data_IF_215476336996
#
_entry.id   IF_215476336996
#
_cell.length_a   1.000
_cell.length_b   1.000
_cell.length_c   1.000
_cell.angle_alpha   90.00
_cell.angle_beta   90.00
_cell.angle_gamma   90.00
#
_symmetry.space_group_name_H-M   'P 1'
#
loop_
_entity.id
_entity.type
_entity.pdbx_description
1 polymer ?
#
# COMPACT_ATOMS: atom_id res chain seq x y z
N UNK A 1 -18.65 11.80 -4.67
CA UNK A 1 -17.62 12.33 -4.85
C UNK A 1 -16.73 10.79 -5.40
N UNK A 2 -16.89 9.65 -4.62
CA UNK A 2 -16.14 8.53 -5.09
C UNK A 2 -16.44 7.91 -6.62
N UNK A 3 -17.80 8.24 -7.21
CA UNK A 3 -18.35 7.39 -8.30
C UNK A 3 -17.87 8.58 -9.14
N UNK A 4 -17.72 9.84 -8.68
CA UNK A 4 -17.17 10.60 -10.17
C UNK A 4 -15.94 10.54 -10.14
N UNK A 5 -14.91 9.81 -9.29
CA UNK A 5 -13.57 9.36 -9.81
C UNK A 5 -13.46 8.52 -10.90
N UNK A 6 -14.19 7.30 -10.90
CA UNK A 6 -14.69 6.31 -11.52
C UNK A 6 -15.12 6.91 -12.92
N UNK A 7 -15.94 7.67 -12.92
CA UNK A 7 -16.53 7.89 -14.62
C UNK A 7 -14.71 9.36 -15.06
N UNK A 8 -14.29 9.49 -14.13
CA UNK A 8 -13.21 10.37 -14.57
C UNK A 8 -12.54 9.83 -15.08
N UNK A 9 -11.90 8.31 -14.93
CA UNK A 9 -10.86 7.03 -15.27
C UNK A 9 -11.90 6.53 -16.41
N UNK A 10 -12.53 6.37 -16.94
CA UNK A 10 -13.43 6.48 -17.91
C UNK A 10 -12.61 7.12 -19.16
N UNK A 11 -13.13 9.01 -18.52
CA UNK A 11 -12.86 9.68 -19.08
C UNK A 11 -11.55 9.91 -19.71
N UNK A 12 -10.49 9.31 -19.06
CA UNK A 12 -9.51 9.61 -18.99
C UNK A 12 -8.53 8.70 -19.97
N UNK A 13 -9.20 7.16 -19.70
CA UNK A 13 -8.49 6.23 -20.50
C UNK A 13 -9.20 6.68 -22.40
N UNK A 14 -10.83 7.09 -22.19
CA UNK A 14 -10.66 7.70 -23.55
C UNK A 14 -9.67 8.07 -24.34
N UNK A 15 -9.71 9.55 -23.54
CA UNK A 15 -8.43 10.37 -24.13
C UNK A 15 -6.86 9.73 -24.63
N UNK A 16 -6.65 8.93 -23.40
CA UNK A 16 -5.43 8.51 -23.79
C UNK A 16 -5.26 7.42 -24.94
N UNK A 17 -6.41 6.35 -25.13
CA UNK A 17 -6.57 5.59 -25.73
C UNK A 17 -6.43 6.51 -27.40
N UNK A 18 -6.83 7.28 -27.52
CA UNK A 18 -6.71 8.54 -28.76
C UNK A 18 -5.21 8.69 -28.62
N UNK A 19 -4.22 8.33 -27.96
CA UNK A 19 -2.82 8.89 -28.57
C UNK A 19 -2.21 7.64 -27.49
N UNK A 20 -2.12 6.54 -28.23
CA UNK A 20 -1.51 5.00 -27.81
C UNK A 20 -0.04 5.14 -27.87
N UNK A 21 0.61 5.99 -28.68
CA UNK A 21 1.77 6.10 -28.97
C UNK A 21 2.85 6.13 -27.53
N UNK A 22 2.09 7.01 -26.38
CA UNK A 22 2.92 7.17 -24.91
C UNK A 22 3.91 6.27 -24.40
N UNK A 23 2.96 5.35 -23.84
CA UNK A 23 3.87 3.91 -23.36
C UNK A 23 5.11 3.47 -24.50
N UNK A 24 4.98 3.68 -25.40
CA UNK A 24 5.66 2.78 -26.26
C UNK A 24 6.95 3.70 -26.57
N UNK A 25 6.75 4.86 -26.89
CA UNK A 25 7.69 6.37 -27.08
C UNK A 25 8.69 5.35 -25.66
N UNK A 26 8.03 5.98 -24.48
CA UNK A 26 9.13 5.70 -23.39
C UNK A 26 9.33 4.34 -23.51
N UNK A 27 8.73 3.39 -23.81
CA UNK A 27 9.70 2.13 -23.95
C UNK A 27 11.19 2.48 -24.71
N UNK A 28 10.52 2.73 -26.12
CA UNK A 28 11.83 2.95 -27.42
C UNK A 28 12.63 4.15 -26.82
N UNK A 29 12.26 4.65 -25.85
CA UNK A 29 13.58 6.05 -25.12
C UNK A 29 14.28 4.75 -24.28
N UNK A 30 14.05 4.08 -23.56
CA UNK A 30 14.63 3.39 -22.75
C UNK A 30 15.63 2.29 -23.27
N UNK A 31 14.97 2.08 -24.59
CA UNK A 31 15.98 0.97 -25.36
C UNK A 31 17.17 1.89 -26.30
N UNK A 32 16.91 3.16 -26.73
CA UNK A 32 17.15 3.81 -27.37
C UNK A 32 18.53 4.57 -26.64
N UNK A 33 18.48 4.38 -24.82
CA UNK A 33 19.36 4.89 -24.13
C UNK A 33 20.89 3.84 -24.09
N UNK A 34 20.05 2.83 -24.44
CA UNK A 34 21.48 2.01 -24.72
C UNK A 34 22.41 1.32 -23.96
N UNK A 35 22.56 1.99 -22.54
CA UNK A 35 23.26 1.91 -21.80
C UNK A 35 22.70 0.86 -20.60
N UNK A 36 21.38 0.91 -20.76
CA UNK A 36 20.67 0.02 -19.48
C UNK A 36 20.89 -1.83 -19.78
N UNK A 37 21.72 -1.99 -19.63
CA UNK A 37 21.61 -3.74 -19.37
C UNK A 37 20.95 -4.27 -18.20
N UNK A 38 20.56 -3.19 -17.27
CA UNK A 38 19.77 -3.68 -15.94
C UNK A 38 18.58 -2.86 -15.51
N UNK A 39 17.66 -3.32 -14.92
CA UNK A 39 16.66 -3.03 -15.16
C UNK A 39 16.48 -2.28 -13.09
N UNK A 40 16.91 -0.70 -13.38
CA UNK A 40 16.80 -0.05 -11.83
C UNK A 40 15.41 0.91 -11.93
N UNK A 41 14.05 1.14 -11.23
CA UNK A 41 13.23 1.38 -11.23
C UNK A 41 13.59 3.10 -10.64
N UNK A 42 15.11 3.72 -10.08
CA UNK A 42 14.98 4.81 -9.62
C UNK A 42 15.95 5.69 -10.61
N UNK A 43 16.38 5.15 -11.82
CA UNK A 43 17.36 5.28 -12.65
C UNK A 43 16.58 6.33 -14.19
N UNK A 44 14.50 5.57 -13.96
CA UNK A 44 13.83 5.44 -15.28
C UNK A 44 12.88 6.76 -14.71
N UNK A 45 13.51 7.65 -14.67
CA UNK A 45 12.62 9.36 -14.37
C UNK A 45 11.61 9.34 -13.11
N UNK A 46 11.94 8.14 -12.20
CA UNK A 46 11.02 7.82 -11.28
C UNK A 46 11.76 8.08 -9.74
N UNK A 47 12.46 9.23 -9.50
CA UNK A 47 12.88 9.42 -8.53
C UNK A 47 11.79 9.82 -7.03
N UNK A 48 12.10 9.35 -6.35
CA UNK A 48 11.27 9.40 -4.63
C UNK A 48 11.33 10.32 -4.42
N UNK A 49 9.76 10.51 -4.07
CA UNK A 49 8.65 11.82 -4.44
C UNK A 49 8.05 12.07 -2.88
N UNK A 50 8.23 12.75 -2.03
CA UNK A 50 7.37 13.16 -1.43
C UNK A 50 5.87 13.35 -1.07
N UNK A 51 5.35 12.87 -0.59
CA UNK A 51 4.00 12.80 -1.06
C UNK A 51 3.17 13.36 0.43
N UNK A 52 2.92 13.23 1.07
CA UNK A 52 2.77 13.93 2.60
C UNK A 52 3.08 13.55 3.42
N UNK A 53 2.92 14.50 4.77
CA UNK A 53 3.51 13.80 6.46
C UNK A 53 2.03 13.42 7.15
N UNK A 54 2.44 12.71 8.11
CA UNK A 54 1.42 12.65 9.22
C UNK A 54 2.55 13.18 10.70
N UNK A 55 1.72 13.99 10.93
CA UNK A 55 2.13 14.45 12.41
C UNK A 55 1.71 13.05 13.39
N UNK A 56 2.32 12.40 14.32
CA UNK A 56 1.72 11.95 15.35
C UNK A 56 2.76 11.90 16.61
N UNK A 57 2.13 11.90 17.49
CA UNK A 57 3.08 11.92 19.30
C UNK A 57 3.72 13.37 19.41
N UNK A 58 5.38 13.09 19.06
CA UNK A 58 6.60 13.68 18.89
C UNK A 58 7.32 13.41 17.61
N UNK A 59 6.77 12.68 16.73
CA UNK A 59 7.26 12.23 15.06
C UNK A 59 6.89 13.03 14.22
N UNK A 60 7.43 13.19 13.17
CA UNK A 60 7.03 13.60 11.72
C UNK A 60 7.42 12.32 11.05
N UNK A 61 5.99 12.04 10.76
CA UNK A 61 6.06 10.72 9.36
C UNK A 61 6.29 11.19 7.97
N UNK A 62 7.31 11.10 6.96
CA UNK A 62 7.17 11.64 5.90
C UNK A 62 6.59 10.52 4.92
N UNK A 63 5.38 10.26 4.30
CA UNK A 63 5.00 9.38 3.34
C UNK A 63 5.90 9.76 1.69
N UNK A 64 6.49 8.55 1.26
CA UNK A 64 6.98 9.12 0.25
C UNK A 64 6.33 8.11 -0.92
N UNK A 65 6.57 8.04 -1.93
CA UNK A 65 6.05 7.27 -2.95
C UNK A 65 8.01 7.39 -3.09
N UNK A 66 8.21 5.86 -3.38
CA UNK A 66 9.59 5.51 -3.78
C UNK A 66 9.52 3.92 -4.39
N UNK A 67 10.04 4.12 -5.92
CA UNK A 67 10.30 2.43 -6.25
C UNK A 67 10.46 1.69 -5.46
N UNK A 68 10.69 0.03 -5.81
CA UNK A 68 11.37 -0.50 -5.76
C UNK A 68 12.85 -0.01 -5.32
N UNK A 69 14.17 -0.38 -4.35
CA UNK A 69 14.85 0.25 -4.32
C UNK A 69 16.18 -0.88 -4.76
N UNK A 70 15.70 -1.70 -6.20
CA UNK A 70 16.65 -2.94 -6.40
C UNK A 70 16.67 -2.43 -7.83
N UNK A 71 17.92 -3.19 -8.30
CA UNK A 71 18.41 -3.13 -9.61
C UNK A 71 18.50 -4.80 -9.99
N UNK A 72 18.14 -4.92 -11.22
CA UNK A 72 17.90 -6.55 -11.76
C UNK A 72 18.44 -6.78 -12.87
N UNK A 73 19.99 -7.78 -13.24
CA UNK A 73 20.37 -8.04 -14.41
C UNK A 73 19.76 -8.79 -15.55
N UNK A 74 18.91 -10.11 -14.39
CA UNK A 74 18.11 -10.89 -14.56
C UNK A 74 17.15 -11.39 -14.15
N UNK A 75 15.78 -12.16 -14.32
CA UNK A 75 14.73 -12.07 -13.94
C UNK A 75 15.20 -12.84 -12.35
N UNK A 76 15.88 -13.73 -12.31
CA UNK A 76 16.07 -14.63 -11.19
C UNK A 76 17.23 -13.71 -10.06
N UNK A 77 18.22 -12.64 -10.70
CA UNK A 77 19.04 -11.82 -9.75
C UNK A 77 18.37 -10.69 -9.49
N UNK A 78 18.49 -10.17 -8.21
CA UNK A 78 18.29 -8.44 -8.06
C UNK A 78 19.02 -8.41 -6.83
N UNK A 79 19.92 -6.79 -6.72
CA UNK A 79 20.22 -6.27 -5.62
C UNK A 79 19.66 -4.80 -4.94
N UNK A 80 19.41 -4.87 -3.80
CA UNK A 80 19.20 -3.42 -3.39
C UNK A 80 20.86 -2.15 -4.04
N UNK A 81 20.02 -1.17 -3.99
CA UNK A 81 20.58 -0.54 -4.91
C UNK A 81 21.84 0.62 -3.74
N UNK A 82 22.51 0.76 -3.63
CA UNK A 82 23.88 1.44 -2.77
C UNK A 82 23.98 2.77 -2.46
N UNK A 83 22.82 3.72 -3.27
CA UNK A 83 22.09 4.75 -2.69
C UNK A 83 20.86 4.55 -1.69
N UNK A 84 20.45 3.92 -1.93
CA UNK A 84 19.09 3.13 -0.91
C UNK A 84 19.88 2.90 0.50
N UNK A 85 20.64 1.81 0.20
CA UNK A 85 21.94 1.55 1.37
C UNK A 85 22.75 2.72 2.44
N UNK A 86 23.33 3.86 1.11
CA UNK A 86 23.45 4.97 1.60
C UNK A 86 22.72 5.49 2.00
N UNK A 87 21.67 5.99 2.12
CA UNK A 87 20.19 6.78 2.53
C UNK A 87 20.00 6.22 3.93
N UNK A 88 19.77 4.39 3.84
CA UNK A 88 19.28 4.03 5.17
C UNK A 88 20.49 4.17 6.26
N UNK A 89 21.88 4.31 5.87
CA UNK A 89 23.21 4.04 6.90
C UNK A 89 23.19 6.26 7.09
N UNK A 90 22.57 7.25 6.77
CA UNK A 90 22.61 8.16 7.06
C UNK A 90 21.28 8.43 8.14
N UNK A 91 20.80 7.44 8.74
CA UNK A 91 19.83 7.10 9.46
C UNK A 91 20.10 7.34 11.13
N UNK A 92 19.67 8.34 11.74
CA UNK A 92 20.42 7.79 13.57
C UNK A 92 20.10 6.71 13.88
N UNK A 93 20.39 6.18 14.78
CA UNK A 93 20.06 4.60 15.85
C UNK A 93 18.99 4.66 16.17
N UNK A 94 18.30 5.55 16.25
CA UNK A 94 16.25 5.64 16.59
C UNK A 94 15.69 6.14 15.01
N UNK A 95 15.97 6.52 14.35
CA UNK A 95 15.84 6.29 12.69
C UNK A 95 15.45 5.23 12.15
N UNK A 96 14.04 5.13 11.89
CA UNK A 96 13.34 4.01 10.96
C UNK A 96 12.73 4.53 9.66
N UNK A 97 13.13 3.34 8.45
CA UNK A 97 11.89 3.28 7.24
C UNK A 97 11.47 2.69 7.58
N UNK A 98 10.14 2.76 7.29
CA UNK A 98 9.17 1.26 7.37
C UNK A 98 8.73 1.18 5.70
N UNK A 99 9.11 0.27 5.41
CA UNK A 99 8.91 -0.28 3.56
C UNK A 99 7.98 -1.12 3.41
N UNK A 100 7.02 -1.30 3.20
CA UNK A 100 5.70 -2.14 2.71
C UNK A 100 6.21 -2.20 0.86
N UNK A 101 6.46 -3.21 1.28
CA UNK A 101 6.45 -4.45 0.29
C UNK A 101 4.99 -5.06 -0.62
N UNK A 102 4.58 -4.30 -1.65
CA UNK A 102 3.57 -5.10 -2.06
C UNK A 102 3.96 -5.80 -3.48
N UNK A 103 5.13 -6.61 -3.45
CA UNK A 103 5.49 -7.20 -4.63
C UNK A 103 5.54 -8.42 -4.10
N UNK A 104 4.43 -9.68 -5.20
CA UNK A 104 4.50 -10.99 -4.92
C UNK A 104 5.71 -11.82 -4.55
N UNK A 105 6.37 -12.02 -3.61
CA UNK A 105 7.41 -12.88 -3.05
C UNK A 105 7.29 -14.42 -3.58
N UNK A 106 6.33 -14.98 -4.25
CA UNK A 106 6.43 -16.07 -4.85
C UNK A 106 5.99 -16.33 -6.51
N UNK A 107 6.03 -15.22 -6.80
CA UNK A 107 6.05 -14.81 -8.34
C UNK A 107 7.50 -14.28 -8.79
N UNK A 108 7.46 -15.47 -10.26
CA UNK A 108 8.66 -15.35 -10.63
C UNK A 108 9.43 -14.52 -10.80
N UNK A 109 8.66 -12.89 -11.26
CA UNK A 109 8.53 -11.66 -11.82
C UNK A 109 9.23 -10.99 -10.67
N UNK A 110 8.91 -11.15 -9.54
CA UNK A 110 9.37 -10.47 -8.46
C UNK A 110 9.92 -11.12 -7.04
N UNK A 111 9.84 -12.41 -7.15
CA UNK A 111 10.86 -12.82 -6.09
C UNK A 111 11.59 -12.38 -5.89
N UNK A 112 13.08 -12.19 -6.58
CA UNK A 112 14.22 -11.58 -6.16
C UNK A 112 14.33 -11.05 -5.79
N UNK A 113 13.30 -9.60 -6.75
CA UNK A 113 13.38 -8.15 -5.88
C UNK A 113 13.14 -8.41 -4.42
N UNK A 114 12.18 -8.88 -4.09
CA UNK A 114 11.18 -9.16 -2.63
C UNK A 114 12.22 -9.73 -1.71
N UNK A 115 13.12 -10.80 -2.56
CA UNK A 115 13.89 -11.26 -1.49
C UNK A 115 15.48 -10.77 -0.89
N UNK A 116 15.98 -9.88 -2.08
CA UNK A 116 16.68 -8.74 -1.73
C UNK A 116 16.38 -7.59 -0.84
N UNK A 117 15.10 -7.12 -1.10
CA UNK A 117 14.43 -6.34 -0.23
C UNK A 117 14.07 -7.21 1.35
N UNK A 118 14.06 -7.94 1.41
CA UNK A 118 13.49 -8.83 2.99
C UNK A 118 14.84 -9.16 3.29
N UNK A 119 15.95 -9.45 2.70
CA UNK A 119 16.95 -9.77 3.43
C UNK A 119 17.92 -8.56 3.85
N UNK A 120 17.96 -7.01 3.28
CA UNK A 120 17.79 -6.15 3.40
C UNK A 120 18.09 -5.88 4.99
N UNK A 121 16.79 -5.92 5.80
CA UNK A 121 16.41 -6.15 6.86
C UNK A 121 16.77 -6.69 8.51
N UNK A 122 17.48 -7.81 7.53
CA UNK A 122 18.23 -8.88 8.59
C UNK A 122 19.70 -8.74 8.52
N UNK A 123 20.44 -7.95 7.79
CA UNK A 123 21.72 -7.47 7.81
C UNK A 123 22.30 -6.72 8.63
N UNK A 124 23.38 -6.90 9.51
CA UNK A 124 23.45 -6.47 10.76
C UNK A 124 23.63 -4.65 10.72
N UNK A 125 24.39 -4.16 9.42
CA UNK A 125 24.23 -2.90 8.96
C UNK A 125 23.04 -2.00 9.09
N UNK A 126 21.68 -2.63 8.87
CA UNK A 126 20.35 -2.33 8.46
C UNK A 126 19.06 -2.75 8.99
N UNK A 127 19.30 -3.33 10.07
CA UNK A 127 18.46 -4.16 11.04
C UNK A 127 17.63 -3.17 11.99
N UNK A 128 18.34 -2.49 12.41
CA UNK A 128 17.64 -1.08 13.25
C UNK A 128 17.15 0.02 13.15
N UNK A 129 17.36 -0.29 11.57
CA UNK A 129 16.76 1.30 10.99
C UNK A 129 16.26 1.05 9.43
N UNK A 130 15.30 0.03 9.03
CA UNK A 130 14.21 -0.57 8.25
C UNK A 130 13.57 -1.22 8.63
N UNK A 131 12.29 -1.48 8.91
CA UNK A 131 11.34 -2.30 9.03
C UNK A 131 10.42 -2.96 7.64
N UNK A 132 10.54 -3.92 6.92
CA UNK A 132 10.16 -4.27 5.98
C UNK A 132 8.84 -5.51 6.11
N UNK A 133 7.72 -4.93 5.71
CA UNK A 133 6.40 -5.41 5.28
C UNK A 133 5.67 -5.75 4.09
N UNK A 134 5.93 -7.70 3.78
CA UNK A 134 5.25 -7.45 2.21
C UNK A 134 3.98 -7.94 2.92
N UNK A 135 3.18 -7.10 2.28
CA UNK A 135 1.77 -7.12 2.13
C UNK A 135 1.52 -7.08 0.59
N UNK A 136 1.35 -8.47 -0.04
CA UNK A 136 1.21 -8.61 -1.56
C UNK A 136 0.09 -8.12 -2.03
N UNK A 137 -0.09 -7.28 -3.01
CA UNK A 137 -1.15 -6.79 -3.47
C UNK A 137 -1.46 -7.29 -5.47
N UNK A 138 -0.65 -8.41 -5.68
CA UNK A 138 -0.86 -9.44 -6.71
C UNK A 138 -0.93 -10.62 -6.50
N UNK A 139 -1.09 -11.18 -5.55
CA UNK A 139 -1.08 -12.77 -5.62
C UNK A 139 -2.71 -12.91 -5.55
N UNK A 140 -2.93 -14.35 -6.04
CA UNK A 140 -4.40 -14.69 -6.35
C UNK A 140 -5.57 -14.59 -4.93
N UNK A 141 -4.41 -14.84 -3.76
CA UNK A 141 -5.38 -14.35 -2.46
C UNK A 141 -5.38 -12.68 -2.82
N UNK A 142 -4.74 -12.10 -2.82
CA UNK A 142 -5.28 -10.52 -2.71
C UNK A 142 -6.67 -10.01 -3.97
N UNK A 143 -6.38 -10.51 -4.86
CA UNK A 143 -7.40 -10.55 -5.99
C UNK A 143 -8.48 -11.77 -5.72
N UNK A 144 -8.45 -12.68 -5.16
CA UNK A 144 -9.56 -13.15 -4.71
C UNK A 144 -9.84 -13.98 -6.52
N UNK A 145 -8.64 -14.75 -6.76
CA UNK A 145 -9.28 -15.23 -7.54
C UNK A 145 -7.92 -16.96 -7.57
N UNK A 146 -8.18 -17.81 -8.70
CA UNK A 146 -7.72 -19.19 -8.70
C UNK A 146 -8.88 -19.81 -7.58
N UNK A 147 -7.98 -20.58 -6.79
CA UNK A 147 -8.70 -21.28 -5.99
C UNK A 147 -9.64 -20.44 -4.31
N UNK A 148 -9.35 -19.34 -4.30
CA UNK A 148 -10.40 -18.37 -4.03
C UNK A 148 -11.66 -17.57 -4.31
N UNK A 149 -12.03 -17.97 -5.42
CA UNK A 149 -12.82 -17.63 -6.03
C UNK A 149 -14.60 -17.87 -5.51
N UNK A 150 -14.41 -18.85 -5.11
CA UNK A 150 -15.54 -19.50 -4.20
C UNK A 150 -15.52 -19.54 -2.77
N UNK A 151 -14.98 -18.92 -2.06
CA UNK A 151 -14.37 -19.22 -0.57
C UNK A 151 -15.48 -18.16 -0.08
N UNK A 152 -16.93 -18.22 -0.34
CA UNK A 152 -17.81 -17.52 0.35
C UNK A 152 -18.41 -17.88 1.17
N UNK A 153 -18.19 -18.56 2.31
CA UNK A 153 -18.34 -18.73 3.62
C UNK A 153 -17.55 -17.91 4.53
N UNK A 154 -18.07 -16.91 5.08
CA UNK A 154 -17.22 -16.26 5.89
C UNK A 154 -15.98 -17.00 6.76
N UNK A 155 -16.65 -18.02 7.78
CA UNK A 155 -15.77 -18.48 8.27
C UNK A 155 -14.33 -19.14 7.40
N UNK A 156 -14.32 -20.31 6.43
CA UNK A 156 -13.69 -20.38 5.50
C UNK A 156 -12.84 -19.30 5.36
N UNK A 157 -13.15 -18.27 4.58
CA UNK A 157 -12.08 -16.66 4.13
C UNK A 157 -11.50 -16.29 5.16
N UNK A 158 -12.30 -15.97 6.84
CA UNK A 158 -11.71 -15.86 7.48
C UNK A 158 -10.92 -17.03 8.27
N UNK A 159 -11.01 -17.77 8.29
CA UNK A 159 -9.70 -18.83 8.40
C UNK A 159 -8.52 -18.58 7.23
N UNK A 160 -8.78 -18.71 6.32
CA UNK A 160 -8.03 -18.73 4.96
C UNK A 160 -7.18 -17.04 5.10
N UNK A 161 -7.54 -16.48 5.61
CA UNK A 161 -6.91 -15.07 5.76
C UNK A 161 -6.02 -15.12 6.84
N UNK A 162 -6.35 -15.30 7.77
CA UNK A 162 -5.67 -15.61 9.17
C UNK A 162 -4.21 -16.25 9.05
N UNK A 163 -4.54 -17.60 8.22
CA UNK A 163 -3.51 -18.38 7.56
C UNK A 163 -2.64 -17.75 6.77
N UNK A 164 -2.92 -16.56 6.09
CA UNK A 164 -2.00 -16.03 4.77
C UNK A 164 -1.24 -15.21 4.97
N UNK A 165 -1.53 -14.22 6.70
CA UNK A 165 -1.09 -13.53 7.45
C UNK A 165 -0.10 -14.34 8.13
N UNK A 166 -0.14 -15.30 8.42
CA UNK A 166 0.89 -16.25 9.50
C UNK A 166 1.70 -17.05 8.81
N UNK A 167 1.10 -17.16 7.98
CA UNK A 167 2.03 -18.13 6.74
C UNK A 167 3.42 -17.83 6.77
N UNK A 168 4.55 -18.86 6.63
CA UNK A 168 6.01 -17.82 6.33
C UNK A 168 5.57 -17.47 4.34
N UNK A 169 5.05 -18.94 3.66
CA UNK A 169 4.91 -19.03 2.37
C UNK A 169 3.29 -17.90 1.78
N UNK A 170 2.91 -17.46 2.64
CA UNK A 170 1.74 -16.49 2.28
C UNK A 170 1.65 -15.39 1.75
N UNK A 171 0.99 -14.30 1.66
CA UNK A 171 1.01 -13.29 0.93
C UNK A 171 1.86 -11.86 1.60
N UNK A 172 1.89 -12.45 2.99
CA UNK A 172 2.51 -11.66 3.77
C UNK A 172 3.88 -11.98 4.26
N UNK A 173 4.74 -10.89 4.35
CA UNK A 173 5.87 -11.36 4.80
C UNK A 173 6.17 -10.49 6.06
N UNK A 174 5.97 -10.59 7.59
CA UNK A 174 5.96 -9.75 8.79
C UNK A 174 6.77 -10.64 10.07
N UNK A 175 8.18 -9.82 10.71
CA UNK A 175 8.22 -10.19 12.06
C UNK A 175 7.04 -10.05 12.91
N UNK A 176 6.15 -10.82 13.41
CA UNK A 176 5.17 -11.18 14.43
C UNK A 176 5.56 -11.14 15.62
N UNK A 177 4.95 -9.46 16.54
CA UNK A 177 5.27 -10.26 17.65
C UNK A 177 4.02 -9.92 17.82
N UNK A 178 3.90 -10.52 19.21
CA UNK A 178 2.97 -11.26 19.87
C UNK A 178 1.58 -9.85 20.16
N UNK A 179 1.94 -8.61 20.44
CA UNK A 179 1.21 -7.22 19.90
C UNK A 179 0.67 -7.48 18.73
N UNK A 180 1.25 -7.85 18.24
CA UNK A 180 0.72 -7.90 16.20
C UNK A 180 -0.21 -9.00 16.22
N UNK A 181 0.01 -9.97 16.83
CA UNK A 181 -0.87 -11.07 16.59
C UNK A 181 -2.49 -11.15 17.35
N UNK A 182 -2.19 -10.15 18.44
CA UNK A 182 -3.60 -10.14 19.22
C UNK A 182 -4.29 -8.39 18.68
N UNK A 183 -3.64 -7.66 17.46
CA UNK A 183 -4.03 -6.97 17.13
C UNK A 183 -4.77 -7.46 15.93
N UNK A 184 -4.01 -8.26 15.35
CA UNK A 184 -4.49 -9.27 13.73
C UNK A 184 -5.98 -9.35 14.35
N UNK A 185 -6.10 -10.75 15.53
CA UNK A 185 -7.38 -11.09 15.96
C UNK A 185 -8.24 -9.82 15.82
N UNK A 186 -8.42 -9.09 16.68
CA UNK A 186 -9.04 -8.06 17.03
C UNK A 186 -9.35 -7.86 15.47
N UNK A 187 -8.70 -6.95 15.42
CA UNK A 187 -8.70 -6.41 13.56
C UNK A 187 -9.41 -7.03 12.73
N UNK A 188 -9.41 -8.23 12.41
CA UNK A 188 -10.44 -9.35 11.54
C UNK A 188 -11.86 -9.25 12.61
N UNK A 189 -11.66 -9.96 13.85
CA UNK A 189 -13.23 -9.73 14.50
C UNK A 189 -13.93 -8.36 14.01
N UNK A 190 -13.49 -7.46 14.49
CA UNK A 190 -13.59 -5.55 14.00
C UNK A 190 -14.48 -5.70 12.78
N UNK A 191 -13.48 -5.69 12.15
CA UNK A 191 -13.75 -5.90 10.51
C UNK A 191 -14.77 -6.70 10.26
N UNK A 192 -15.03 -7.89 10.63
CA UNK A 192 -16.35 -8.94 10.13
C UNK A 192 -17.38 -8.59 10.44
N UNK A 193 -17.44 -7.91 11.66
CA UNK A 193 -18.33 -7.43 12.89
C UNK A 193 -19.06 -6.23 12.52
N UNK A 194 -18.20 -4.95 12.27
CA UNK A 194 -18.46 -3.53 11.71
C UNK A 194 -18.80 -3.55 10.30
N UNK A 195 -17.95 -3.77 9.60
CA UNK A 195 -18.37 -3.45 8.35
C UNK A 195 -19.19 -4.24 7.23
N UNK A 196 -18.97 -5.84 7.58
CA UNK A 196 -19.73 -7.00 7.40
C UNK A 196 -20.78 -7.28 8.07
N UNK A 197 -21.36 -6.75 9.57
CA UNK A 197 -22.46 -7.30 10.23
C UNK A 197 -22.42 -8.64 10.74
N UNK A 198 -20.88 -9.18 10.64
CA UNK A 198 -21.00 -10.60 11.13
C UNK A 198 -21.66 -11.79 9.78
N UNK A 199 -21.96 -10.84 8.95
CA UNK A 199 -22.63 -11.81 7.56
C UNK A 199 -21.66 -13.35 7.48
N UNK A 200 -22.80 -14.44 7.33
CA UNK A 200 -22.18 -15.59 7.03
C UNK A 200 -21.45 -15.87 6.32
N UNK A 201 -22.27 -15.22 4.89
CA UNK A 201 -21.65 -14.90 3.59
C UNK A 201 -20.80 -13.64 2.84
N UNK A 202 -19.67 -13.92 2.50
CA UNK A 202 -18.41 -12.90 2.02
C UNK A 202 -18.89 -13.07 0.28
N UNK A 203 -19.50 -12.26 -0.45
CA UNK A 203 -19.08 -12.16 -1.40
C UNK A 203 -17.75 -11.93 -2.21
N UNK A 204 -17.39 -11.78 -3.27
CA UNK A 204 -15.99 -11.91 -3.65
C UNK A 204 -15.91 -10.19 -3.64
N UNK A 205 -16.77 -8.78 -3.77
CA UNK A 205 -16.37 -7.81 -3.42
C UNK A 205 -16.09 -7.77 -2.42
N UNK A 206 -16.85 -7.94 -0.88
CA UNK A 206 -16.73 -8.10 0.31
C UNK A 206 -15.57 -8.57 0.79
N UNK A 207 -14.83 -9.48 0.17
CA UNK A 207 -13.43 -9.97 0.35
C UNK A 207 -12.47 -9.37 0.04
N UNK A 208 -12.57 -8.28 -0.92
CA UNK A 208 -11.60 -7.61 -1.63
C UNK A 208 -11.45 -6.42 -0.51
N UNK A 209 -12.63 -5.86 -0.33
CA UNK A 209 -12.93 -4.72 0.35
C UNK A 209 -12.95 -4.88 2.13
N UNK A 210 -12.53 -6.65 2.47
CA UNK A 210 -12.30 -6.78 3.77
C UNK A 210 -10.44 -6.92 3.96
N UNK A 211 -9.93 -7.02 2.83
CA UNK A 211 -8.28 -7.35 2.28
C UNK A 211 -7.89 -6.01 2.77
N UNK A 212 -8.38 -4.65 1.94
CA UNK A 212 -8.01 -3.56 2.29
C UNK A 212 -8.33 -2.47 3.05
N UNK A 213 -9.14 -2.82 3.64
CA UNK A 213 -9.77 -2.45 5.12
C UNK A 213 -8.51 -2.99 6.14
N UNK A 214 -8.62 -4.34 5.90
CA UNK A 214 -7.40 -4.42 7.35
C UNK A 214 -5.97 -4.38 6.62
N UNK A 215 -5.83 -4.23 5.21
CA UNK A 215 -4.04 -3.18 5.21
C UNK A 215 -3.93 -2.01 5.46
N UNK A 216 -5.12 -1.27 5.66
CA UNK A 216 -5.03 0.59 5.90
C UNK A 216 -5.01 -0.03 7.88
N UNK A 217 -5.61 -0.64 8.40
CA UNK A 217 -5.65 -0.82 9.71
C UNK A 217 -4.11 -1.47 10.06
N UNK A 218 -3.76 -2.26 9.79
CA UNK A 218 -2.90 -3.14 9.97
C UNK A 218 -1.18 -2.13 9.70
N UNK A 219 -1.69 -1.01 8.33
CA UNK A 219 -0.15 0.19 8.40
C UNK A 219 -0.36 1.12 9.47
N UNK A 220 -1.22 1.44 9.33
CA UNK A 220 -1.76 2.09 11.09
C UNK A 220 -0.89 1.95 12.04
N UNK A 221 -0.94 0.33 12.67
CA UNK A 221 -0.55 -0.61 13.69
C UNK A 221 0.89 -0.51 13.57
N UNK A 222 1.66 -0.86 12.06
CA UNK A 222 2.91 -0.77 11.92
C UNK A 222 3.92 0.38 12.40
N UNK A 223 3.07 1.84 11.81
CA UNK A 223 3.45 3.20 12.27
C UNK A 223 3.60 3.50 14.18
N UNK A 224 2.53 2.93 14.66
CA UNK A 224 2.21 3.20 16.21
C UNK A 224 3.48 1.93 16.91
N UNK A 225 3.38 1.01 16.13
CA UNK A 225 4.54 0.33 17.04
C UNK A 225 5.77 0.57 16.90
N UNK A 226 6.49 1.12 15.58
CA UNK A 226 7.81 0.96 14.48
C UNK A 226 8.21 2.79 14.77
N UNK A 227 7.18 3.40 15.25
CA UNK A 227 7.40 4.90 14.98
C UNK A 227 8.42 5.47 14.19
N UNK A 228 7.96 5.19 12.93
CA UNK A 228 9.03 5.26 11.29
C UNK A 228 9.30 7.11 10.93
N UNK A 229 9.71 7.30 10.49
CA UNK A 229 10.54 8.79 10.08
C UNK A 229 10.33 8.73 8.63
N UNK A 230 9.98 7.95 7.98
CA UNK A 230 9.96 7.73 6.53
C UNK A 230 9.21 6.77 5.93
N UNK A 231 8.12 6.13 5.63
CA UNK A 231 7.41 5.12 5.25
C UNK A 231 7.13 5.01 3.32
N UNK A 232 7.52 4.16 2.61
CA UNK A 232 6.82 3.75 1.75
C UNK A 232 5.75 2.88 0.99
N UNK A 233 5.09 2.87 0.02
CA UNK A 233 3.98 1.76 -0.47
C UNK A 233 4.95 1.63 -1.29
N UNK A 234 5.27 0.15 -2.20
CA UNK A 234 6.37 0.36 -2.78
C UNK A 234 5.74 -1.39 -3.64
N UNK A 235 5.72 -1.00 -5.06
CA UNK A 235 5.62 -2.38 -5.86
C UNK A 235 6.75 -2.04 -6.90
N UNK A 236 6.96 -2.94 -7.57
CA UNK A 236 8.20 -2.55 -8.74
C UNK A 236 8.58 -1.06 -9.28
N UNK A 237 7.89 -0.23 -9.24
CA UNK A 237 7.95 0.90 -9.44
C UNK A 237 7.44 2.43 -8.95
N UNK A 238 6.33 1.88 -7.82
CA UNK A 238 5.43 2.50 -6.80
C UNK A 238 4.66 3.68 -7.65
N UNK A 239 4.31 2.86 -9.27
CA UNK A 239 3.59 3.53 -10.15
C UNK A 239 1.87 3.72 -10.22
N UNK A 240 1.75 2.41 -10.24
CA UNK A 240 0.25 1.74 -10.37
C UNK A 240 -0.28 1.86 -8.35
N UNK A 241 0.22 0.15 -7.84
CA UNK A 241 -0.55 -0.29 -6.82
C UNK A 241 0.27 0.46 -5.76
N UNK A 242 1.73 0.83 -5.68
CA UNK A 242 2.25 1.56 -4.82
C UNK A 242 1.26 2.95 -4.35
N UNK A 243 1.19 3.89 -5.74
CA UNK A 243 0.34 5.01 -5.47
C UNK A 243 -1.12 5.08 -4.99
N UNK A 244 -1.74 4.42 -5.27
CA UNK A 244 -3.21 3.79 -5.03
C UNK A 244 -2.98 3.20 -3.41
N UNK A 245 -2.01 2.46 -2.89
CA UNK A 245 -2.09 2.18 -1.63
C UNK A 245 -1.55 3.74 -0.58
N UNK A 246 -0.62 4.28 -1.23
CA UNK A 246 -0.45 5.14 -0.41
C UNK A 246 -1.83 6.57 -0.21
N UNK A 247 -2.98 6.48 -1.83
CA UNK A 247 -3.59 7.65 -1.34
C UNK A 247 -4.84 6.47 -0.60
N UNK A 248 -4.76 5.60 -0.67
CA UNK A 248 -5.84 4.61 -0.01
C UNK A 248 -5.74 5.16 1.74
N UNK A 249 -4.49 5.05 2.11
CA UNK A 249 -4.14 4.99 3.29
C UNK A 249 -4.30 6.52 3.67
N UNK A 250 -3.89 7.77 2.74
CA UNK A 250 -4.11 9.22 2.99
C UNK A 250 -5.82 9.21 3.20
N UNK A 251 -6.65 8.51 2.67
CA UNK A 251 -8.15 9.23 2.01
C UNK A 251 -8.49 8.39 3.60
N UNK A 252 -8.41 7.08 3.98
CA UNK A 252 -8.45 6.24 5.30
C UNK A 252 -8.63 7.15 6.64
N UNK A 253 -7.35 8.23 6.27
CA UNK A 253 -6.50 8.80 7.61
C UNK A 253 -7.30 9.94 7.73
N UNK A 254 -7.70 10.17 6.48
CA UNK A 254 -8.84 11.91 6.61
C UNK A 254 -10.14 11.31 6.66
N UNK A 255 -10.68 10.61 6.44
CA UNK A 255 -12.27 10.09 7.17
C UNK A 255 -12.01 9.57 8.27
N UNK A 256 -10.78 8.67 9.06
CA UNK A 256 -10.86 8.82 10.68
C UNK A 256 -11.06 9.99 11.02
N UNK A 257 -10.33 11.23 10.64
CA UNK A 257 -9.81 12.43 11.47
C UNK A 257 -11.39 13.23 11.27
N UNK A 258 -12.22 12.39 10.36
CA UNK A 258 -13.76 13.55 10.04
C UNK A 258 -13.15 14.80 8.99
N UNK A 259 -12.10 14.50 8.98
CA UNK A 259 -11.79 15.57 7.91
C UNK A 259 -12.61 16.01 6.50
N UNK A 260 -13.09 17.62 6.22
CA UNK A 260 -13.95 17.69 5.13
C UNK A 260 -12.99 17.97 3.63
N UNK A 261 -13.29 16.74 2.58
CA UNK A 261 -12.56 16.66 1.77
C UNK A 261 -12.77 18.33 0.97
N UNK A 262 -11.98 19.15 1.02
CA UNK A 262 -11.77 20.29 -0.32
C UNK A 262 -11.58 20.17 -1.42
N UNK A 263 -12.18 20.96 -2.25
CA UNK A 263 -12.28 21.08 -3.87
C UNK A 263 -9.89 20.32 -3.65
N UNK A 264 -9.35 21.37 -3.05
CA UNK A 264 -7.96 21.40 -3.11
C UNK A 264 -7.19 19.59 -2.43
N UNK A 265 -8.51 18.88 -1.13
CA UNK A 265 -8.25 17.63 -1.29
C UNK A 265 -8.53 16.32 -1.79
N UNK A 266 -9.52 17.02 -3.11
CA UNK A 266 -10.16 16.30 -3.79
C UNK A 266 -8.78 16.18 -4.83
N UNK A 267 -8.54 17.40 -5.28
CA UNK A 267 -7.54 17.41 -6.50
C UNK A 267 -6.02 16.88 -6.05
N UNK A 268 -5.77 17.30 -4.70
CA UNK A 268 -4.66 16.27 -4.23
C UNK A 268 -4.92 15.13 -4.40
N UNK A 269 -6.26 14.47 -4.10
CA UNK A 269 -6.39 13.02 -3.74
C UNK A 269 -6.29 12.55 -5.28
N UNK A 270 -6.87 13.04 -6.44
CA UNK A 270 -6.86 12.67 -7.83
C UNK A 270 -4.87 12.31 -8.45
N UNK A 271 -4.25 13.40 -7.62
CA UNK A 271 -3.05 13.66 -8.15
C UNK A 271 -2.38 12.75 -7.46
N UNK A 272 -2.29 11.80 -6.28
CA UNK A 272 -1.84 10.61 -5.42
C UNK A 272 -2.28 9.25 -6.77
N UNK A 273 -3.73 9.23 -7.21
CA UNK A 273 -3.64 8.26 -7.80
C UNK A 273 -3.32 8.39 -9.30
N UNK A 274 -3.17 9.33 -9.99
CA UNK A 274 -2.77 9.45 -11.01
C UNK A 274 -1.60 9.87 -11.93
N UNK A 275 -1.17 10.83 -10.82
CA UNK A 275 0.39 11.39 -11.16
C UNK A 275 1.19 11.08 -11.66
N UNK A 276 1.11 9.98 -10.78
CA UNK A 276 2.66 9.03 -11.63
C UNK A 276 2.40 7.91 -12.69
N UNK A 277 1.15 7.69 -12.98
CA UNK A 277 0.84 7.06 -14.04
C UNK A 277 1.02 7.76 -15.69
N UNK A 278 0.23 9.10 -15.28
CA UNK A 278 -0.37 9.88 -15.85
C UNK A 278 1.77 10.78 -16.98
N UNK A 279 2.36 10.95 -15.73
CA UNK A 279 3.77 11.82 -15.71
C UNK A 279 5.14 10.74 -16.08
N UNK A 280 4.93 9.74 -15.76
CA UNK A 280 6.20 8.67 -15.58
C UNK A 280 6.01 7.85 -16.98
N UNK A 281 4.66 7.23 -17.08
CA UNK A 281 3.96 6.02 -17.60
C UNK A 281 3.55 6.41 -19.07
N UNK A 282 2.70 7.69 -18.98
CA UNK A 282 2.16 8.24 -19.90
C UNK A 282 0.83 7.35 -20.34
N UNK A 283 0.30 6.85 -18.97
CA UNK A 283 -0.96 6.28 -19.52
C UNK A 283 -1.84 6.10 -17.92
N UNK A 284 -3.09 5.70 -18.08
CA UNK A 284 -3.89 5.67 -17.06
C UNK A 284 -3.77 4.37 -15.99
N UNK A 285 -3.63 4.37 -15.22
CA UNK A 285 -3.90 3.44 -13.87
C UNK A 285 -4.85 2.22 -14.26
N UNK A 286 -4.69 0.99 -13.52
CA UNK A 286 -5.39 -0.30 -13.71
C UNK A 286 -6.57 0.24 -13.38
N UNK A 287 -7.51 -0.09 -14.21
CA UNK A 287 -9.23 0.12 -13.82
C UNK A 287 -9.57 -0.59 -13.23
N UNK A 288 -9.29 -1.72 -12.62
CA UNK A 288 -9.97 -2.99 -11.81
C UNK A 288 -9.34 -2.23 -10.41
N UNK A 289 -7.93 -2.18 -10.22
CA UNK A 289 -6.77 -1.71 -8.75
C UNK A 289 -7.60 -0.64 -8.09
N UNK A 290 -7.98 0.27 -9.00
CA UNK A 290 -8.67 1.84 -9.01
C UNK A 290 -10.06 1.38 -8.31
N UNK A 291 -10.74 0.32 -9.23
CA UNK A 291 -12.09 0.26 -8.14
C UNK A 291 -12.18 -0.69 -7.37
N UNK A 292 -11.07 -1.35 -7.13
CA UNK A 292 -10.93 -1.88 -5.54
C UNK A 292 -10.54 -0.94 -4.51
N UNK A 293 -9.73 -0.10 -4.69
CA UNK A 293 -9.42 0.80 -3.75
C UNK A 293 -10.75 2.12 -3.57
N UNK A 294 -11.35 1.96 -4.13
CA UNK A 294 -12.47 2.85 -4.31
C UNK A 294 -13.51 2.13 -3.77
N UNK A 295 -13.77 1.18 -3.97
CA UNK A 295 -14.80 0.36 -3.37
C UNK A 295 -14.40 0.38 -1.74
N UNK A 296 -13.39 -0.18 -1.23
CA UNK A 296 -12.85 -0.23 -0.16
C UNK A 296 -13.06 0.97 0.73
N UNK A 297 -12.80 1.93 0.19
CA UNK A 297 -12.75 3.10 1.10
C UNK A 297 -14.37 3.94 1.27
N UNK A 298 -14.95 3.65 0.29
CA UNK A 298 -16.56 4.06 0.17
C UNK A 298 -17.21 3.29 1.16
N UNK A 299 -16.37 2.13 1.79
CA UNK A 299 -17.24 1.04 2.59
C UNK A 299 -16.97 1.89 3.96
N UNK A 300 -15.61 2.40 3.95
CA UNK A 300 -15.06 2.55 4.96
C UNK A 300 -15.73 4.13 5.58
N UNK A 301 -15.77 4.79 4.50
CA UNK A 301 -16.60 6.11 4.83
C UNK A 301 -18.11 5.91 5.10
N UNK A 302 -19.22 5.57 4.92
CA UNK A 302 -20.48 4.84 4.64
C UNK A 302 -20.42 4.86 6.00
N UNK A 303 -19.51 3.50 6.53
CA UNK A 303 -19.55 3.23 7.84
C UNK A 303 -19.26 4.03 9.06
N UNK A 304 -18.52 4.80 8.62
CA UNK A 304 -18.22 6.40 9.20
C UNK A 304 -18.82 6.87 9.93
N UNK A 305 -19.57 7.38 8.29
CA UNK A 305 -20.83 8.47 8.55
C UNK A 305 -22.14 7.89 9.14
N UNK A 306 -22.35 6.61 9.13
CA UNK A 306 -23.51 5.93 9.51
C UNK A 306 -23.31 5.86 11.19
N UNK A 307 -21.76 5.37 11.92
CA UNK A 307 -21.80 4.32 12.46
C UNK A 307 -20.26 5.19 13.80
N UNK A 308 -20.40 6.30 13.07
CA UNK A 308 -19.09 6.72 13.35
C UNK A 308 -18.44 6.55 15.06
N UNK A 309 -19.42 6.56 16.12
CA UNK A 309 -19.12 6.33 17.49
C UNK A 309 -18.57 4.81 17.52
N UNK A 310 -19.20 4.32 17.20
CA UNK A 310 -19.50 2.78 17.08
C UNK A 310 -18.00 2.39 16.67
N UNK A 311 -17.95 2.87 15.76
CA UNK A 311 -16.73 2.27 14.85
C UNK A 311 -15.32 2.94 15.63
N UNK A 312 -15.19 4.20 15.78
CA UNK A 312 -14.10 4.64 16.73
C UNK A 312 -13.88 4.10 18.15
N UNK A 313 -15.04 4.18 18.82
CA UNK A 313 -14.72 2.88 20.33
C UNK A 313 -14.13 1.75 20.11
N UNK A 314 -14.47 1.12 18.50
CA UNK A 314 -13.67 -0.19 18.40
C UNK A 314 -12.40 -0.08 17.64
N UNK A 315 -12.21 1.17 17.06
CA UNK A 315 -10.99 1.40 17.11
C UNK A 315 -9.78 1.98 17.74
N UNK A 316 -10.47 2.62 18.88
CA UNK A 316 -9.69 2.99 19.97
C UNK A 316 -9.37 1.57 21.02
N UNK A 317 -10.18 0.81 20.54
CA UNK A 317 -9.77 -0.46 21.55
C UNK A 317 -8.33 -1.34 20.96
N UNK A 318 -8.39 -1.08 20.15
CA UNK A 318 -6.96 -1.14 19.22
C UNK A 318 -5.77 -0.87 19.07
N UNK A 319 -5.60 0.65 19.45
CA UNK A 319 -4.77 1.35 19.42
C UNK A 319 -4.71 2.07 20.95
N UNK A 320 -3.10 2.47 21.00
CA UNK A 320 -2.71 3.38 22.30
C UNK A 320 -4.13 4.81 21.44
N UNK A 321 -4.55 5.56 22.53
CA UNK A 321 -5.74 6.88 22.71
C UNK A 321 -4.82 7.56 22.27
N UNK A 322 -3.40 8.29 22.95
CA UNK A 322 -2.54 9.08 22.65
C UNK A 322 -2.06 9.42 20.97
N UNK A 323 -1.81 8.13 20.53
CA UNK A 323 -1.38 7.92 19.10
C UNK A 323 -2.78 8.44 18.10
N UNK A 324 -3.56 7.72 18.37
CA UNK A 324 -4.70 8.13 17.74
C UNK A 324 -5.40 9.14 17.72
N UNK A 325 -5.22 10.26 18.96
CA UNK A 325 -5.69 11.48 18.87
C UNK A 325 -4.54 12.27 18.11
N UNK A 326 -3.39 12.26 18.14
CA UNK A 326 -2.16 12.79 18.07
C UNK A 326 -2.36 12.82 16.28
N UNK A 327 -2.80 12.12 15.30
CA UNK A 327 -2.26 11.60 14.33
C UNK A 327 -3.02 12.96 13.27
N UNK A 328 -2.02 13.28 12.42
CA UNK A 328 -2.94 14.51 11.73
C UNK A 328 -2.11 14.36 10.13
N UNK A 329 -2.55 14.42 9.04
CA UNK A 329 -2.43 14.70 7.82
C UNK A 329 -1.82 16.27 7.83
N UNK A 330 -0.34 16.57 6.81
CA UNK A 330 -0.51 17.62 5.97
C UNK A 330 -0.15 17.30 4.82
N UNK A 331 -1.04 17.89 3.26
CA UNK A 331 -0.74 18.08 2.53
C UNK A 331 0.54 18.77 2.02
N UNK A 332 1.29 18.61 0.91
CA UNK A 332 2.50 19.19 0.19
C UNK A 332 2.24 19.79 -1.22
#
# INVERSE_FOLDING_TARGET
FYNTILENDESIQLILDSYPSGPLMKILDVIRLEEMSLFDPLLQDNAPLKLYEIDHKKNQLNVIRCPSPTKQYIISSAEVVDAFKGFLRSFEKDQKYLFINLQDKNSYKDQARSGAIELLEKRADFKNNIVIVTLDKTSEFYHQSGTYINVNKAEDFIKIFRNEIVSKEGSFTIKFTDDLYRFMDKAIEFIHKQFFMSKNVLTRKNRLDFIEIFYNFFVLKLIEVHNPQVMSFSDKDAIDNGSLAAACFYNFLKILKNESFTKESEDYFRWLIYGPALLIRERSINSLDLTRMISSINTIDVEMLTHRAKVLKGISSMYDAAFLKSIKVINH
#
